data_IF_177002533480
#
_entry.id   IF_177002533480
#
_cell.length_a   1.000
_cell.length_b   1.000
_cell.length_c   1.000
_cell.angle_alpha   90.00
_cell.angle_beta   90.00
_cell.angle_gamma   90.00
#
_symmetry.space_group_name_H-M   'P 1'
#
loop_
_entity.id
_entity.type
_entity.pdbx_description
1 polymer ?
#
# COMPACT_ATOMS: atom_id res chain seq x y z
N UNK A 1 -18.30 -43.63 -7.44
CA UNK A 1 -17.20 -41.98 -7.67
C UNK A 1 -17.34 -41.05 -7.22
N UNK A 2 -16.93 -40.73 -6.26
CA UNK A 2 -16.96 -38.97 -6.08
C UNK A 2 -16.07 -37.92 -6.72
N UNK A 3 -17.03 -37.17 -7.21
CA UNK A 3 -16.09 -35.63 -7.93
C UNK A 3 -15.68 -35.40 -7.15
N UNK A 4 -14.63 -34.67 -6.80
CA UNK A 4 -13.67 -33.43 -6.39
C UNK A 4 -13.95 -32.19 -7.02
N UNK A 5 -15.19 -31.30 -5.85
CA UNK A 5 -15.31 -29.98 -6.24
C UNK A 5 -13.72 -29.40 -5.94
N UNK A 6 -13.48 -28.66 -7.07
CA UNK A 6 -12.23 -27.74 -7.04
C UNK A 6 -12.73 -26.69 -6.96
N UNK A 7 -12.12 -25.38 -5.55
CA UNK A 7 -12.32 -23.37 -6.54
C UNK A 7 -12.02 -22.98 -6.76
N UNK A 8 -11.87 -22.33 -7.63
CA UNK A 8 -10.39 -21.58 -8.26
C UNK A 8 -11.05 -20.26 -6.97
N UNK A 9 -9.35 -19.20 -6.79
CA UNK A 9 -9.63 -18.24 -5.80
C UNK A 9 -8.63 -17.67 -7.20
N UNK A 10 -8.97 -16.30 -7.16
CA UNK A 10 -8.44 -15.32 -8.12
C UNK A 10 -7.64 -14.11 -6.95
N UNK A 11 -6.45 -13.57 -6.78
CA UNK A 11 -6.08 -12.67 -6.23
C UNK A 11 -5.82 -11.40 -7.49
N UNK A 12 -6.32 -10.68 -7.37
CA UNK A 12 -5.53 -9.23 -7.85
C UNK A 12 -5.42 -8.32 -6.66
N UNK A 13 -4.27 -7.19 -7.90
CA UNK A 13 -3.85 -6.17 -7.04
C UNK A 13 -4.02 -5.10 -7.52
N UNK A 14 -4.21 -3.73 -7.19
CA UNK A 14 -4.59 -2.72 -7.47
C UNK A 14 -3.96 -1.91 -6.88
N UNK A 15 -3.14 -0.56 -7.56
CA UNK A 15 -2.55 0.54 -6.98
C UNK A 15 -3.39 1.35 -6.73
N UNK A 16 -2.92 1.91 -5.32
CA UNK A 16 -4.07 3.07 -4.63
C UNK A 16 -3.96 4.10 -4.89
N UNK A 17 -2.72 4.61 -5.43
CA UNK A 17 -2.57 5.81 -6.63
C UNK A 17 -3.62 5.86 -7.34
N UNK A 18 -3.58 5.33 -7.97
CA UNK A 18 -4.36 5.43 -9.60
C UNK A 18 -5.38 4.44 -10.07
N UNK A 19 -5.28 3.07 -9.41
CA UNK A 19 -6.70 2.02 -9.04
C UNK A 19 -6.29 1.29 -10.69
N UNK A 20 -5.29 1.25 -10.92
CA UNK A 20 -4.80 0.34 -12.03
C UNK A 20 -4.65 -0.97 -11.55
N UNK A 21 -4.56 -2.04 -12.32
CA UNK A 21 -4.33 -3.69 -11.91
C UNK A 21 -3.07 -3.61 -11.87
N UNK A 22 -2.39 -4.26 -10.70
CA UNK A 22 -0.86 -4.61 -11.18
C UNK A 22 -0.43 -6.12 -11.22
N UNK A 23 0.74 -6.46 -11.45
CA UNK A 23 0.99 -7.62 -11.64
C UNK A 23 1.70 -8.55 -10.17
N UNK A 24 1.10 -8.72 -9.56
CA UNK A 24 1.42 -9.47 -8.44
C UNK A 24 2.98 -9.77 -7.98
N UNK A 25 4.04 -9.69 -8.32
CA UNK A 25 5.46 -9.43 -8.52
C UNK A 25 5.79 -8.38 -8.77
N UNK A 26 5.07 -7.25 -8.83
CA UNK A 26 5.22 -5.68 -8.89
C UNK A 26 4.63 -5.44 -7.89
N UNK A 27 3.49 -6.01 -7.04
CA UNK A 27 2.74 -5.24 -6.41
C UNK A 27 3.72 -4.99 -4.63
N UNK A 28 4.05 -3.66 -4.14
CA UNK A 28 4.40 -3.30 -3.14
C UNK A 28 3.49 -2.51 -2.09
N UNK A 29 3.38 -3.14 -0.74
CA UNK A 29 2.84 -2.25 0.52
C UNK A 29 3.62 -1.28 1.01
N UNK A 30 3.41 -0.06 1.61
CA UNK A 30 3.93 0.54 1.58
C UNK A 30 3.72 1.70 2.96
N UNK A 31 4.13 1.10 4.06
CA UNK A 31 4.00 1.67 5.65
C UNK A 31 5.04 3.02 5.39
N UNK A 32 4.47 4.45 5.89
CA UNK A 32 4.36 5.42 6.05
C UNK A 32 3.97 6.30 7.22
N UNK A 33 4.61 7.20 7.77
CA UNK A 33 4.10 8.26 9.31
C UNK A 33 3.92 9.58 8.26
N UNK A 34 3.16 10.16 9.35
CA UNK A 34 2.66 11.68 8.86
C UNK A 34 2.07 12.64 10.05
N UNK A 35 2.40 13.34 10.74
CA UNK A 35 1.66 13.99 12.13
C UNK A 35 1.32 13.21 13.01
N UNK A 36 2.62 12.21 13.25
CA UNK A 36 2.19 11.09 14.05
C UNK A 36 0.78 10.01 14.08
N UNK A 37 0.30 9.79 12.57
CA UNK A 37 -0.68 9.05 12.52
C UNK A 37 -0.35 8.12 11.09
N UNK A 38 -0.07 6.84 11.32
CA UNK A 38 1.00 5.79 10.39
C UNK A 38 -0.80 5.36 9.58
N UNK A 39 0.46 5.27 8.05
CA UNK A 39 -0.86 5.23 6.78
C UNK A 39 -0.33 3.85 5.83
N UNK A 40 -0.72 3.38 4.87
CA UNK A 40 -0.44 2.27 3.75
C UNK A 40 -1.15 2.31 2.59
N UNK A 41 -0.59 2.07 1.62
CA UNK A 41 -0.82 2.23 0.32
C UNK A 41 -0.26 1.18 -0.55
N UNK A 42 -0.71 0.71 -1.09
CA UNK A 42 -0.28 -0.60 -2.14
C UNK A 42 -0.40 0.70 -3.88
N UNK A 43 0.92 -0.05 -4.15
CA UNK A 43 1.66 0.39 -5.42
C UNK A 43 2.90 -0.16 -6.21
N UNK A 44 3.24 0.01 -7.21
CA UNK A 44 4.19 -0.20 -8.15
C UNK A 44 5.54 0.25 -7.53
N UNK A 45 7.03 -0.76 -7.70
CA UNK A 45 8.46 0.33 -6.98
C UNK A 45 8.46 1.40 -8.25
N UNK A 46 7.50 1.28 -9.27
CA UNK A 46 7.54 2.53 -10.45
C UNK A 46 7.47 3.78 -9.97
N UNK A 47 6.04 4.00 -9.66
CA UNK A 47 5.62 4.47 -8.62
C UNK A 47 6.06 5.30 -7.25
N UNK A 48 6.38 4.17 -6.61
CA UNK A 48 7.39 4.58 -5.31
C UNK A 48 8.44 5.46 -5.63
N UNK A 49 9.01 5.23 -7.02
CA UNK A 49 10.37 6.35 -7.52
C UNK A 49 9.64 7.52 -7.85
N UNK A 50 8.60 7.79 -8.28
CA UNK A 50 7.86 8.59 -8.83
C UNK A 50 7.73 9.55 -7.20
N UNK A 51 7.06 8.88 -6.64
CA UNK A 51 6.61 9.94 -5.04
C UNK A 51 8.23 10.20 -4.55
N UNK A 52 9.23 9.13 -4.54
CA UNK A 52 10.35 9.57 -3.87
C UNK A 52 11.04 11.26 -4.44
N UNK A 53 10.93 11.36 -6.02
CA UNK A 53 11.00 12.02 -6.80
C UNK A 53 10.19 13.51 -6.87
N UNK A 54 9.13 13.13 -6.28
CA UNK A 54 8.32 14.80 -5.67
C UNK A 54 7.53 14.54 -6.90
N UNK A 55 7.79 13.71 -8.04
CA UNK A 55 6.45 13.80 -8.77
C UNK A 55 4.64 13.59 -8.73
N UNK A 56 5.00 13.02 -7.62
CA UNK A 56 3.86 13.02 -6.79
C UNK A 56 3.70 13.78 -5.69
N UNK A 57 2.85 14.94 -5.84
CA UNK A 57 2.58 15.20 -4.24
C UNK A 57 2.14 14.61 -3.15
N UNK A 58 2.63 15.35 -1.64
CA UNK A 58 2.52 14.67 -0.91
C UNK A 58 1.46 14.30 -0.60
N UNK A 59 0.57 15.13 -0.42
CA UNK A 59 -1.18 15.75 -0.43
C UNK A 59 -2.12 14.41 -0.95
N UNK A 60 -1.28 14.10 -2.42
CA UNK A 60 -1.83 12.69 -3.28
C UNK A 60 -2.01 11.70 -2.50
N UNK A 61 -0.58 11.07 -2.17
CA UNK A 61 -0.32 10.18 -1.51
C UNK A 61 -1.07 10.15 -0.56
N UNK A 62 -1.05 10.80 0.60
CA UNK A 62 -1.99 10.97 1.86
C UNK A 62 -3.23 10.66 1.51
N UNK A 63 -4.37 11.48 0.68
CA UNK A 63 -5.66 11.18 0.34
C UNK A 63 -5.78 10.07 -0.23
N UNK A 64 -4.80 9.05 -0.99
CA UNK A 64 -5.04 7.69 -1.57
C UNK A 64 -4.86 6.86 -0.15
N UNK A 65 -3.99 7.12 0.80
CA UNK A 65 -3.51 6.06 1.88
C UNK A 65 -4.37 5.30 2.78
N UNK A 66 -4.81 4.78 3.35
CA UNK A 66 -5.03 4.25 4.27
C UNK A 66 -4.37 4.42 5.42
N UNK A 67 -5.38 4.87 6.51
CA UNK A 67 -4.93 5.11 7.95
C UNK A 67 -4.85 3.61 8.75
N UNK A 68 -3.81 3.35 9.31
CA UNK A 68 -3.30 1.95 10.21
C UNK A 68 -3.35 2.36 11.70
N UNK A 69 -3.18 3.72 12.02
CA UNK A 69 -2.97 3.36 13.00
C UNK A 69 -2.74 5.12 14.10
N UNK A 70 -2.84 5.69 15.58
CA UNK A 70 -1.51 6.95 15.88
C UNK A 70 -0.48 6.04 15.93
N UNK A 71 0.36 6.52 15.96
CA UNK A 71 2.18 6.40 15.84
C UNK A 71 2.20 6.94 17.12
N UNK A 72 2.63 5.71 18.32
CA UNK A 72 3.03 5.87 19.03
C UNK A 72 4.77 5.98 18.95
N UNK A 73 5.22 7.18 19.17
CA UNK A 73 6.93 7.37 18.89
C UNK A 73 6.96 7.20 20.68
N UNK A 74 7.34 5.72 20.67
CA UNK A 74 7.48 4.75 22.03
C UNK A 74 8.88 5.36 22.36
N UNK A 75 9.46 6.87 22.09
CA UNK A 75 11.19 7.37 22.50
C UNK A 75 10.92 7.86 24.07
N UNK A 76 10.51 7.40 25.17
CA UNK A 76 10.34 7.50 26.53
C UNK A 76 11.00 6.26 27.59
N UNK A 77 11.94 5.80 26.37
CA UNK A 77 12.95 4.42 27.20
C UNK A 77 14.06 5.15 26.46
N UNK A 78 15.03 6.35 26.68
CA UNK A 78 16.31 6.00 26.36
C UNK A 78 17.00 7.35 27.88
#
# INVERSE_FOLDING_TARGET
>A
MSSAMATKIAIEYFDDLDGHSIDPQNAISIEWSWQETDYEFDTTTAHLDMIKNGRVPRATVLSKSRRTGRHTSNDARR
#
